data_IF_671912410373
#
_entry.id   IF_671912410373
#
_cell.length_a   1.000
_cell.length_b   1.000
_cell.length_c   1.000
_cell.angle_alpha   90.00
_cell.angle_beta   90.00
_cell.angle_gamma   90.00
#
_symmetry.space_group_name_H-M   'P 1'
#
loop_
_entity.id
_entity.type
_entity.pdbx_description
1 polymer ?
#
# COMPACT_ATOMS: atom_id res chain seq x y z
N UNK A 1 -4.13 11.95 9.53
CA UNK A 1 -4.16 12.28 8.35
C UNK A 1 -3.17 12.53 7.38
N UNK A 2 -2.92 11.83 6.24
CA UNK A 2 -1.28 11.90 5.94
C UNK A 2 -1.18 12.76 4.93
N UNK A 3 -1.07 14.21 5.54
CA UNK A 3 -1.55 15.56 4.59
C UNK A 3 -0.39 14.79 3.00
N UNK A 4 0.42 14.39 3.38
CA UNK A 4 1.87 14.23 2.50
C UNK A 4 1.66 13.38 1.24
N UNK A 5 0.17 12.15 1.38
CA UNK A 5 -0.01 11.48 0.51
C UNK A 5 -1.31 12.06 -0.46
N UNK A 6 -1.97 13.17 0.05
CA UNK A 6 -3.23 13.87 -0.65
C UNK A 6 -2.94 13.94 -2.35
N UNK A 7 -2.21 14.76 -2.20
CA UNK A 7 -1.83 15.35 -3.85
C UNK A 7 -1.56 14.30 -5.05
N UNK A 8 -0.59 12.97 -4.27
CA UNK A 8 -0.30 12.04 -5.33
C UNK A 8 -1.69 11.12 -5.69
N UNK A 9 -2.73 10.98 -4.65
CA UNK A 9 -4.10 10.32 -4.57
C UNK A 9 -4.52 11.39 -5.97
N UNK A 10 -4.84 12.62 -5.10
CA UNK A 10 -5.51 13.79 -6.42
C UNK A 10 -5.29 13.39 -8.13
N UNK A 11 -3.64 13.59 -8.21
CA UNK A 11 -3.24 13.54 -9.42
C UNK A 11 -3.82 12.03 -10.00
N UNK A 12 -3.47 10.90 -9.22
CA UNK A 12 -3.78 9.66 -10.03
C UNK A 12 -5.05 9.22 -10.10
N UNK A 13 -6.35 10.10 -9.27
CA UNK A 13 -7.77 10.10 -9.35
C UNK A 13 -8.21 10.98 -10.68
N UNK A 14 -6.99 11.54 -11.42
CA UNK A 14 -6.96 12.14 -12.76
C UNK A 14 -6.58 11.19 -13.70
N UNK A 15 -5.87 10.47 -13.37
CA UNK A 15 -5.23 9.32 -14.82
C UNK A 15 -5.85 8.43 -14.35
N UNK A 16 -6.67 7.58 -13.81
CA UNK A 16 -7.47 6.27 -13.65
C UNK A 16 -8.96 6.80 -13.65
N UNK A 17 -9.57 6.07 -14.89
CA UNK A 17 -11.04 6.28 -14.84
C UNK A 17 -11.78 5.67 -13.61
N UNK A 18 -11.26 4.83 -12.73
CA UNK A 18 -11.81 4.15 -11.44
C UNK A 18 -10.83 4.02 -10.67
N UNK A 19 -10.59 4.14 -9.39
CA UNK A 19 -9.76 3.38 -8.32
C UNK A 19 -10.96 3.28 -7.20
N UNK A 20 -11.06 1.80 -6.42
CA UNK A 20 -11.71 1.56 -5.21
C UNK A 20 -11.03 1.61 -4.31
N UNK A 21 -9.93 1.87 -3.60
CA UNK A 21 -9.16 1.90 -2.37
C UNK A 21 -7.72 2.60 -2.64
N UNK A 22 -7.09 2.36 -1.53
CA UNK A 22 -5.65 2.96 -1.72
C UNK A 22 -5.33 1.73 -0.54
N UNK A 23 -4.03 1.46 -0.68
CA UNK A 23 -2.92 0.73 0.45
C UNK A 23 -1.97 2.30 0.25
N UNK A 24 -1.73 2.62 2.00
CA UNK A 24 -0.91 3.66 2.23
C UNK A 24 0.32 3.16 2.78
N UNK A 25 1.49 3.30 3.01
CA UNK A 25 2.25 2.77 4.13
C UNK A 25 3.55 3.44 4.20
N UNK A 26 4.62 3.38 5.17
CA UNK A 26 6.00 3.56 5.51
C UNK A 26 6.54 2.27 5.97
N UNK A 27 7.68 2.01 5.77
CA UNK A 27 8.34 1.17 6.18
C UNK A 27 9.27 1.71 7.17
N UNK A 28 9.86 1.61 8.45
CA UNK A 28 10.74 2.45 9.09
C UNK A 28 12.46 0.93 9.87
N UNK A 29 13.30 1.26 9.16
CA UNK A 29 14.07 0.16 9.53
C UNK A 29 14.04 -0.80 8.62
N UNK A 30 15.47 -1.71 8.41
CA UNK A 30 15.27 -3.46 7.83
C UNK A 30 14.24 -4.21 8.31
N UNK A 31 13.70 -4.64 9.58
CA UNK A 31 12.96 -5.17 10.30
C UNK A 31 11.41 -5.20 9.42
N UNK A 32 11.51 -3.80 9.16
CA UNK A 32 10.04 -3.55 8.61
C UNK A 32 10.32 -3.53 7.17
N UNK A 33 11.04 -3.95 6.44
CA UNK A 33 11.37 -4.31 5.23
C UNK A 33 11.54 -2.75 4.35
N UNK A 34 12.41 -2.04 5.05
CA UNK A 34 12.92 -0.76 4.25
C UNK A 34 13.68 -0.93 3.48
N UNK A 35 13.96 -1.03 2.39
CA UNK A 35 15.34 -1.03 1.72
C UNK A 35 16.34 0.23 0.95
N UNK A 36 15.43 1.61 1.16
CA UNK A 36 16.13 2.89 0.67
C UNK A 36 15.83 3.46 1.73
N UNK A 37 17.04 4.00 2.39
CA UNK A 37 17.05 4.59 3.71
C UNK A 37 16.89 6.15 3.61
N UNK A 38 16.21 6.14 3.02
CA UNK A 38 15.43 7.70 3.06
C UNK A 38 14.14 7.71 3.27
N UNK A 39 13.24 8.82 4.12
CA UNK A 39 12.21 8.32 3.86
C UNK A 39 11.17 8.17 2.86
N UNK A 40 10.46 7.47 2.48
CA UNK A 40 9.46 7.44 1.68
C UNK A 40 8.12 6.62 1.88
N UNK A 41 6.83 6.95 1.41
CA UNK A 41 5.46 6.85 1.65
C UNK A 41 5.21 6.15 0.24
N UNK A 42 4.81 4.62 0.45
CA UNK A 42 3.90 3.80 -0.69
C UNK A 42 2.81 4.60 -0.60
N UNK A 43 2.22 4.76 -1.97
CA UNK A 43 1.04 5.11 -2.63
C UNK A 43 0.64 4.33 -3.45
N UNK A 44 -0.37 3.26 -3.50
CA UNK A 44 -0.49 2.17 -4.45
C UNK A 44 -2.41 2.13 -4.19
N UNK A 45 -2.82 2.57 -5.88
CA UNK A 45 -4.28 2.35 -5.81
C UNK A 45 -4.57 1.10 -6.01
N UNK A 46 -5.96 0.36 -5.59
CA UNK A 46 -6.31 -0.80 -5.67
C UNK A 46 -7.78 -0.83 -6.15
N UNK A 47 -7.95 -1.81 -6.92
CA UNK A 47 -8.59 -1.86 -7.90
C UNK A 47 -9.96 -3.32 -7.43
N UNK A 48 -11.19 -3.29 -7.20
CA UNK A 48 -11.69 -4.49 -7.11
C UNK A 48 -11.13 -5.58 -8.14
N UNK A 49 -10.37 -6.88 -7.52
CA UNK A 49 -9.82 -7.99 -8.14
C UNK A 49 -8.65 -7.60 -8.72
N UNK A 50 -8.07 -6.87 -8.27
CA UNK A 50 -6.75 -6.98 -8.18
C UNK A 50 -5.78 -7.77 -7.94
N UNK A 51 -6.23 -8.42 -6.89
CA UNK A 51 -5.74 -9.26 -6.14
C UNK A 51 -6.68 -10.57 -5.47
N UNK A 52 -6.41 -12.04 -5.62
CA UNK A 52 -7.00 -12.58 -5.22
C UNK A 52 -7.88 -12.73 -3.53
N UNK A 53 -6.99 -12.03 -2.91
CA UNK A 53 -7.46 -12.05 -1.53
C UNK A 53 -6.76 -10.40 -0.72
N UNK A 54 -7.41 -9.40 -0.77
CA UNK A 54 -6.79 -8.20 -0.51
C UNK A 54 -6.49 -8.23 1.07
N UNK A 55 -6.86 -9.50 1.70
CA UNK A 55 -6.35 -9.07 3.33
C UNK A 55 -4.89 -9.15 3.99
N UNK A 56 -3.98 -8.35 4.35
CA UNK A 56 -3.18 -8.52 4.78
C UNK A 56 -2.41 -7.07 4.72
N UNK A 57 -2.73 -6.39 3.93
CA UNK A 57 -2.59 -4.67 3.41
C UNK A 57 -0.90 -4.59 2.79
N UNK A 58 0.04 -4.18 3.15
CA UNK A 58 1.56 -4.40 2.68
C UNK A 58 2.22 -5.22 2.95
N UNK A 59 1.40 -6.51 3.99
CA UNK A 59 2.12 -7.26 4.32
C UNK A 59 2.69 -8.35 3.43
N UNK A 60 1.71 -8.08 2.48
CA UNK A 60 1.91 -9.14 1.13
C UNK A 60 3.42 -8.94 0.63
N UNK A 61 4.24 -7.97 0.94
CA UNK A 61 5.79 -8.50 1.06
C UNK A 61 6.44 -9.72 1.38
N UNK A 62 5.82 -9.90 2.50
CA UNK A 62 5.93 -11.12 3.06
C UNK A 62 4.74 -12.27 2.83
N UNK A 63 5.62 -12.69 1.83
CA UNK A 63 3.73 -13.93 1.29
C UNK A 63 3.02 -14.42 2.29
N UNK A 64 4.42 -15.37 3.30
CA UNK A 64 3.45 -16.16 4.66
C UNK A 64 3.19 -15.16 5.64
N UNK A 65 2.91 -14.10 5.61
CA UNK A 65 2.72 -13.17 6.85
C UNK A 65 1.20 -12.16 7.00
N UNK A 66 1.06 -12.48 5.55
CA UNK A 66 -0.39 -11.52 4.63
C UNK A 66 -1.68 -12.24 5.28
N UNK A 67 -1.89 -13.41 5.56
CA UNK A 67 -3.35 -13.89 6.40
C UNK A 67 -3.55 -13.48 7.74
N UNK A 68 -4.20 -12.37 8.06
CA UNK A 68 -4.67 -12.41 9.88
C UNK A 68 -5.65 -13.22 9.58
N UNK A 69 -6.12 -14.51 9.08
CA UNK A 69 -7.06 -15.10 9.39
C UNK A 69 -6.85 -16.95 9.34
N UNK A 70 -5.62 -16.41 8.90
CA UNK A 70 -4.86 -18.24 8.82
C UNK A 70 -3.72 -18.91 10.83
N UNK A 71 -4.43 -17.93 11.65
CA UNK A 71 -3.64 -18.23 13.03
C UNK A 71 -4.36 -19.21 13.66
#
# INVERSE_FOLDING_TARGET
MFAGSQWVKDDLEITFSRIDGWNIGVNVGEAAGQTVFHVHMHVVPRFIGDVDNPIGGVRHVVPDKADYHSA
#
